data_IF_772138154570
#
_entry.id   IF_772138154570
#
_cell.length_a   1.000
_cell.length_b   1.000
_cell.length_c   1.000
_cell.angle_alpha   90.00
_cell.angle_beta   90.00
_cell.angle_gamma   90.00
#
_symmetry.space_group_name_H-M   'P 1'
#
loop_
_entity.id
_entity.type
_entity.pdbx_description
1 polymer ?
#
# COMPACT_ATOMS: atom_id res chain seq x y z
N UNK A 1 5.23 13.80 25.18
CA UNK A 1 5.99 14.74 26.00
C UNK A 1 7.56 15.57 25.36
N UNK A 2 8.59 15.45 25.48
CA UNK A 2 9.40 15.41 25.33
C UNK A 2 9.82 15.89 23.89
N UNK A 3 9.34 15.42 22.99
CA UNK A 3 9.58 15.43 21.17
C UNK A 3 8.40 16.34 20.53
N UNK A 4 7.17 16.05 21.38
CA UNK A 4 6.21 16.66 20.63
C UNK A 4 5.94 16.67 18.97
N UNK A 5 5.77 17.19 18.19
CA UNK A 5 5.64 16.89 17.09
C UNK A 5 6.70 15.85 16.17
N UNK A 6 7.86 16.42 16.67
CA UNK A 6 9.26 15.77 16.20
C UNK A 6 9.42 14.11 16.46
N UNK A 7 8.86 13.76 17.24
CA UNK A 7 8.06 12.47 17.47
C UNK A 7 8.19 11.27 16.68
N UNK A 8 7.66 11.98 15.24
CA UNK A 8 7.42 11.39 14.04
C UNK A 8 9.12 11.14 13.33
N UNK A 9 9.59 11.89 13.42
CA UNK A 9 11.17 11.47 12.67
C UNK A 9 11.84 10.47 13.61
N UNK A 10 11.37 9.98 14.84
CA UNK A 10 11.98 9.04 15.61
C UNK A 10 11.49 7.72 15.59
N UNK A 11 10.52 7.70 15.10
CA UNK A 11 9.20 6.62 14.63
C UNK A 11 10.03 5.71 13.52
N UNK A 12 10.20 4.25 13.50
CA UNK A 12 10.02 3.74 12.41
C UNK A 12 9.09 2.68 12.56
N UNK A 13 8.56 1.91 11.49
CA UNK A 13 7.37 1.75 11.34
C UNK A 13 6.14 1.79 11.12
N UNK A 14 4.93 0.87 10.73
CA UNK A 14 3.84 1.27 10.61
C UNK A 14 2.93 1.99 11.58
N UNK A 15 2.19 3.12 11.60
CA UNK A 15 1.38 3.40 12.88
C UNK A 15 0.57 4.60 12.60
N UNK A 16 -0.61 4.97 13.30
CA UNK A 16 -1.66 6.23 13.18
C UNK A 16 -1.30 6.34 14.52
N UNK A 17 -1.05 7.40 15.07
CA UNK A 17 -0.89 8.09 16.53
C UNK A 17 -1.68 9.12 16.56
N UNK A 18 -2.62 9.16 17.45
CA UNK A 18 -3.64 9.89 18.13
C UNK A 18 -3.56 10.41 19.24
N UNK A 19 -3.10 11.98 19.15
CA UNK A 19 -2.92 12.91 20.98
C UNK A 19 -3.67 13.58 21.28
N UNK A 20 -5.00 13.66 22.02
CA UNK A 20 -5.44 15.24 22.42
C UNK A 20 -4.66 15.45 23.30
N UNK A 21 -4.29 16.45 23.44
CA UNK A 21 -3.65 17.28 24.36
C UNK A 21 -4.80 18.25 25.06
N UNK A 22 -5.24 18.03 26.72
CA UNK A 22 -6.05 18.77 26.73
C UNK A 22 -6.27 20.43 27.42
N UNK A 23 -4.49 20.45 27.79
CA UNK A 23 -4.14 22.17 28.06
C UNK A 23 -4.24 22.71 26.77
N UNK A 24 -3.95 22.46 25.51
CA UNK A 24 -3.90 23.08 24.37
C UNK A 24 -5.28 22.82 23.64
N UNK A 25 -6.36 22.17 24.07
CA UNK A 25 -7.27 21.39 23.17
C UNK A 25 -7.24 21.78 22.16
N UNK A 26 -6.13 20.56 21.69
CA UNK A 26 -5.44 20.05 20.27
C UNK A 26 -5.26 19.21 20.30
N UNK A 27 -5.92 18.23 19.22
CA UNK A 27 -5.50 17.18 18.15
C UNK A 27 -4.27 17.17 17.40
N UNK A 28 -4.10 16.05 17.71
CA UNK A 28 -2.74 15.75 16.88
C UNK A 28 -2.60 14.53 16.61
N UNK A 29 -2.76 14.09 14.77
CA UNK A 29 -2.75 12.82 14.26
C UNK A 29 -1.23 12.45 13.10
N UNK A 30 -0.17 11.57 13.73
CA UNK A 30 0.57 11.51 12.86
C UNK A 30 0.39 10.24 12.16
N UNK A 31 0.21 9.91 10.92
CA UNK A 31 1.04 8.44 10.22
C UNK A 31 2.08 8.30 9.79
N UNK A 32 2.27 6.69 9.38
CA UNK A 32 3.73 6.38 9.10
C UNK A 32 3.76 6.93 7.76
N UNK A 33 5.28 6.26 6.75
CA UNK A 33 5.99 7.21 5.92
C UNK A 33 5.08 6.74 4.38
N UNK A 34 4.53 5.66 4.60
CA UNK A 34 3.82 5.47 3.74
C UNK A 34 2.17 5.46 4.15
N UNK A 35 1.80 5.32 4.85
CA UNK A 35 0.25 5.27 5.42
C UNK A 35 -0.30 4.04 5.32
N UNK A 36 0.87 2.83 5.94
CA UNK A 36 0.34 1.64 5.56
C UNK A 36 -1.38 1.28 6.58
N UNK A 37 -1.36 2.04 7.23
CA UNK A 37 -3.21 2.06 8.19
C UNK A 37 -3.54 3.14 7.70
N UNK A 38 -4.61 3.04 6.90
CA UNK A 38 -5.59 4.47 6.41
C UNK A 38 -6.03 5.11 7.42
N UNK A 39 -6.24 6.33 7.82
CA UNK A 39 -7.03 7.24 8.44
C UNK A 39 -7.85 7.54 7.60
N UNK A 40 -9.09 7.68 7.95
CA UNK A 40 -9.97 8.97 7.08
C UNK A 40 -10.38 10.01 8.46
N UNK A 41 -10.43 11.03 7.72
CA UNK A 41 -10.85 12.51 8.22
C UNK A 41 -12.21 12.91 7.64
N UNK A 42 -12.49 13.85 8.42
CA UNK A 42 -13.76 14.25 7.63
C UNK A 42 -14.74 15.38 8.60
N UNK A 43 -14.51 16.69 8.22
CA UNK A 43 -15.22 17.87 9.44
C UNK A 43 -16.53 18.25 9.33
N UNK A 44 -17.48 17.44 10.15
CA UNK A 44 -18.77 17.62 10.04
C UNK A 44 -19.41 19.35 11.13
N UNK A 45 -20.61 19.20 11.53
CA UNK A 45 -21.23 20.44 12.29
C UNK A 45 -20.49 20.83 13.70
N UNK A 46 -20.14 19.30 14.17
CA UNK A 46 -20.10 19.01 15.22
C UNK A 46 -18.60 18.99 15.31
N UNK A 47 -17.72 18.95 14.75
CA UNK A 47 -16.41 19.10 15.01
C UNK A 47 -15.73 17.97 13.61
N UNK A 48 -14.51 17.37 14.34
CA UNK A 48 -13.76 16.34 13.31
C UNK A 48 -13.94 15.06 13.80
N UNK A 49 -14.30 14.48 12.65
CA UNK A 49 -14.38 13.11 12.62
C UNK A 49 -13.05 12.60 11.97
N UNK A 50 -12.14 10.97 12.46
CA UNK A 50 -11.66 9.76 12.51
C UNK A 50 -11.73 8.63 12.37
N UNK A 51 -11.82 7.85 11.65
CA UNK A 51 -12.20 6.56 11.53
C UNK A 51 -10.60 5.85 10.69
N UNK A 52 -10.70 4.57 10.98
CA UNK A 52 -10.19 3.53 10.08
C UNK A 52 -10.97 3.31 8.12
N UNK A 53 -12.01 3.68 8.51
CA UNK A 53 -12.70 3.13 7.78
C UNK A 53 -13.92 4.15 6.84
N UNK A 54 -14.07 4.70 5.67
CA UNK A 54 -15.35 5.39 5.58
C UNK A 54 -16.20 5.41 6.12
N UNK A 55 -17.08 4.28 6.15
CA UNK A 55 -18.33 3.77 6.77
C UNK A 55 -18.94 3.97 8.26
N UNK A 56 -17.42 4.25 8.76
CA UNK A 56 -17.25 4.53 10.42
C UNK A 56 -17.80 6.16 10.20
N UNK A 57 -17.22 6.66 9.30
CA UNK A 57 -17.90 8.25 9.55
C UNK A 57 -19.08 8.36 8.95
N UNK A 58 -19.35 7.75 8.05
CA UNK A 58 -20.95 8.18 7.71
C UNK A 58 -21.77 7.79 8.63
N UNK A 59 -21.17 6.81 9.28
CA UNK A 59 -22.75 6.25 10.26
C UNK A 59 -23.05 7.55 11.45
N UNK A 60 -21.88 8.58 11.81
CA UNK A 60 -21.99 9.73 12.00
C UNK A 60 -23.28 10.53 12.22
N UNK A 61 -23.75 10.59 10.96
CA UNK A 61 -24.82 11.18 9.75
C UNK A 61 -24.58 12.80 9.97
N UNK A 62 -23.29 13.34 10.68
CA UNK A 62 -22.87 14.96 10.34
C UNK A 62 -21.97 15.41 9.49
N UNK A 63 -21.88 14.64 8.55
CA UNK A 63 -21.14 14.75 7.48
C UNK A 63 -21.83 14.27 6.30
N UNK A 64 -21.32 15.50 5.33
CA UNK A 64 -21.70 15.40 3.59
C UNK A 64 -21.73 14.61 2.76
N UNK A 65 -22.59 13.47 2.40
CA UNK A 65 -22.72 12.28 1.55
C UNK A 65 -22.25 12.95 -0.20
N UNK A 66 -22.13 13.69 -0.42
CA UNK A 66 -22.41 14.68 -1.43
C UNK A 66 -20.63 13.79 -2.53
N UNK A 67 -21.13 13.11 -3.22
CA UNK A 67 -20.09 12.29 -4.54
C UNK A 67 -19.29 12.95 -5.25
N UNK A 68 -18.34 12.48 -4.61
CA UNK A 68 -16.79 12.65 -5.71
C UNK A 68 -17.25 11.90 -6.88
N UNK A 69 -16.96 12.78 -8.01
CA UNK A 69 -17.46 11.91 -9.23
C UNK A 69 -15.65 11.78 -10.07
N UNK A 70 -14.80 12.41 -9.51
CA UNK A 70 -13.70 12.25 -9.81
C UNK A 70 -13.29 11.01 -8.98
N UNK A 71 -13.73 10.37 -7.61
CA UNK A 71 -13.50 9.13 -6.83
C UNK A 71 -13.97 8.08 -8.03
N UNK A 72 -14.92 8.28 -8.27
CA UNK A 72 -15.48 7.17 -8.91
C UNK A 72 -15.45 6.85 -10.11
N UNK A 73 -14.55 7.91 -11.42
CA UNK A 73 -13.87 7.93 -12.15
C UNK A 73 -12.32 7.54 -12.28
N UNK A 74 -11.97 7.55 -11.17
CA UNK A 74 -10.60 6.88 -10.36
C UNK A 74 -10.68 4.98 -10.73
N UNK A 75 -11.82 4.56 -9.73
CA UNK A 75 -11.63 3.55 -9.60
C UNK A 75 -11.96 2.86 -11.21
N UNK A 76 -12.93 3.33 -11.98
CA UNK A 76 -12.83 2.94 -13.16
C UNK A 76 -12.26 3.07 -14.52
N UNK A 77 -11.06 3.81 -14.39
CA UNK A 77 -9.87 4.01 -15.27
C UNK A 77 -9.04 3.18 -14.57
N UNK A 78 -8.55 2.89 -13.22
CA UNK A 78 -7.39 2.54 -12.67
C UNK A 78 -7.39 1.87 -12.07
N UNK A 79 -8.66 0.89 -11.49
CA UNK A 79 -8.98 0.22 -10.81
C UNK A 79 -8.71 0.34 -9.50
N UNK A 80 -8.52 1.57 -8.75
CA UNK A 80 -8.93 2.18 -7.44
C UNK A 80 -8.98 3.65 -7.22
N UNK A 81 -9.30 3.90 -6.02
CA UNK A 81 -9.44 5.23 -5.78
C UNK A 81 -7.79 6.21 -5.60
N UNK A 82 -8.03 7.27 -6.69
CA UNK A 82 -6.42 8.45 -6.97
C UNK A 82 -6.11 9.39 -5.72
N UNK A 83 -5.28 9.67 -5.25
CA UNK A 83 -4.70 10.73 -4.57
C UNK A 83 -5.36 10.35 -3.00
N UNK A 84 -6.39 11.38 -2.59
CA UNK A 84 -6.54 11.23 -0.95
C UNK A 84 -8.17 11.90 -0.62
N UNK A 85 -8.18 11.17 -1.92
CA UNK A 85 -9.63 11.08 -1.69
C UNK A 85 -10.73 10.02 -1.64
N UNK A 86 -12.07 10.03 -1.44
CA UNK A 86 -12.97 8.84 -1.30
C UNK A 86 -13.98 9.05 -1.91
N UNK A 87 -15.02 8.30 -2.39
CA UNK A 87 -15.89 8.39 -2.84
C UNK A 87 -17.17 9.71 -2.55
N UNK A 88 -17.16 10.30 -1.02
CA UNK A 88 -17.65 11.39 -0.56
C UNK A 88 -16.41 12.41 -0.36
N UNK A 89 -16.80 13.76 -1.19
CA UNK A 89 -16.21 14.97 -1.01
C UNK A 89 -15.95 15.58 0.03
N UNK A 90 -16.28 15.51 1.44
CA UNK A 90 -16.32 15.73 2.65
C UNK A 90 -15.50 14.92 3.38
N UNK A 91 -14.72 13.16 3.25
CA UNK A 91 -14.09 12.45 3.42
C UNK A 91 -12.95 12.36 2.71
N UNK A 92 -11.95 13.02 3.60
CA UNK A 92 -10.47 12.80 2.81
C UNK A 92 -9.69 11.30 3.62
N UNK A 93 -8.78 10.70 2.64
CA UNK A 93 -7.94 9.86 3.16
C UNK A 93 -6.30 10.92 3.23
N UNK A 94 -6.34 10.03 4.81
CA UNK A 94 -5.29 11.14 5.52
C UNK A 94 -4.02 10.94 4.63
N UNK A 95 -2.99 11.92 3.62
CA UNK A 95 -1.91 11.34 3.29
C UNK A 95 -0.78 10.67 3.95
N UNK A 96 0.10 9.71 3.20
CA UNK A 96 1.40 9.35 3.83
C UNK A 96 2.17 10.44 4.70
N UNK A 97 2.98 10.21 5.61
CA UNK A 97 3.78 10.77 6.38
C UNK A 97 3.09 12.70 7.05
N UNK A 98 1.80 12.10 7.40
CA UNK A 98 1.22 13.71 7.48
C UNK A 98 0.77 13.67 8.78
N UNK A 99 1.52 15.26 9.40
CA UNK A 99 0.51 15.69 10.94
C UNK A 99 -0.91 16.35 10.63
N UNK A 100 -1.65 15.46 10.96
CA UNK A 100 -3.28 16.33 11.02
C UNK A 100 -2.96 17.58 12.53
N UNK A 101 -3.50 18.51 12.35
CA UNK A 101 -3.76 19.36 13.79
C UNK A 101 -5.15 19.74 13.79
N UNK A 102 -6.11 19.60 14.80
CA UNK A 102 -7.28 20.12 15.01
C UNK A 102 -7.37 21.26 16.24
N UNK A 103 -7.33 22.27 16.01
CA UNK A 103 -7.41 23.32 16.68
C UNK A 103 -8.53 24.39 16.66
N UNK A 104 -9.43 24.96 17.89
CA UNK A 104 -10.43 25.49 17.73
C UNK A 104 -11.19 25.63 16.33
N UNK A 105 -11.58 24.40 16.25
CA UNK A 105 -12.83 24.19 14.77
C UNK A 105 -11.83 24.37 13.84
N UNK A 106 -10.15 24.50 13.63
CA UNK A 106 -9.79 24.53 12.08
C UNK A 106 -8.80 22.99 12.16
N UNK A 107 -8.90 22.96 10.88
CA UNK A 107 -8.26 21.50 10.22
C UNK A 107 -6.95 22.02 9.77
N UNK A 108 -5.77 21.53 9.90
CA UNK A 108 -4.79 21.74 9.15
C UNK A 108 -4.01 20.22 9.11
N UNK A 109 -3.42 20.40 7.88
CA UNK A 109 -2.22 19.06 7.12
C UNK A 109 -1.05 19.26 6.99
N UNK A 110 -0.05 18.68 7.42
CA UNK A 110 1.21 18.94 6.97
C UNK A 110 1.47 17.46 6.55
N UNK A 111 2.93 17.82 5.80
CA UNK A 111 3.69 16.63 5.66
C UNK A 111 5.26 16.60 6.53
N UNK A 112 5.40 15.51 6.71
CA UNK A 112 6.88 15.70 7.46
C UNK A 112 8.09 14.84 6.86
N UNK A 113 7.23 14.15 5.87
CA UNK A 113 8.54 13.06 4.77
C UNK A 113 7.44 13.05 3.44
N UNK A 114 8.70 12.90 2.34
CA UNK A 114 8.37 12.70 0.72
C UNK A 114 9.21 11.50 0.14
N UNK A 115 9.10 11.10 -1.15
CA UNK A 115 9.88 10.29 -1.59
C UNK A 115 10.38 11.75 -2.35
N UNK A 116 12.44 11.20 -2.41
CA UNK A 116 12.66 12.08 -3.24
C UNK A 116 13.81 11.53 -4.18
N UNK A 117 12.98 11.38 -5.27
CA UNK A 117 13.74 10.25 -6.44
C UNK A 117 14.98 11.35 -7.20
N UNK A 118 16.09 12.08 -6.82
CA UNK A 118 16.51 13.08 -7.35
C UNK A 118 17.62 12.00 -7.58
N UNK A 119 18.24 12.84 -8.76
CA UNK A 119 19.47 11.77 -9.68
C UNK A 119 20.55 11.97 -9.49
N UNK A 120 21.00 10.97 -7.95
CA UNK A 120 22.67 10.86 -7.40
C UNK A 120 23.10 9.73 -7.79
N UNK A 121 24.49 10.50 -8.24
CA UNK A 121 25.51 9.63 -8.41
C UNK A 121 26.81 9.57 -7.48
N UNK A 122 26.75 8.92 -6.62
CA UNK A 122 27.58 9.14 -5.69
C UNK A 122 29.17 8.39 -6.06
N UNK A 123 29.34 7.88 -7.53
CA UNK A 123 30.85 7.24 -7.85
C UNK A 123 30.51 5.79 -7.55
N UNK A 124 30.22 5.05 -6.43
CA UNK A 124 29.85 3.71 -6.17
C UNK A 124 30.01 2.39 -6.69
N UNK A 125 30.57 1.67 -7.12
CA UNK A 125 30.25 0.46 -7.94
C UNK A 125 29.37 -0.50 -7.73
N UNK A 126 29.18 -1.29 -8.21
CA UNK A 126 28.01 -2.11 -8.15
C UNK A 126 27.72 -3.14 -7.40
N UNK A 127 28.90 -3.27 -6.85
CA UNK A 127 28.97 -4.46 -5.87
C UNK A 127 28.78 -3.72 -4.26
N UNK A 128 28.67 -2.47 -4.60
CA UNK A 128 28.80 -1.93 -2.93
C UNK A 128 26.77 -1.48 -2.87
N UNK A 129 26.27 -1.53 -4.17
CA UNK A 129 25.28 -1.59 -3.74
C UNK A 129 24.18 -2.78 -3.97
N UNK A 130 24.92 -4.09 -4.37
CA UNK A 130 24.39 -5.32 -4.43
C UNK A 130 24.62 -5.90 -3.15
N UNK A 131 25.72 -5.57 -2.74
CA UNK A 131 25.94 -5.62 -0.99
C UNK A 131 25.32 -5.22 0.02
N UNK A 132 24.81 -4.01 -0.15
CA UNK A 132 24.09 -3.02 0.70
C UNK A 132 22.40 -3.15 0.74
N UNK A 133 22.43 -3.36 -0.59
CA UNK A 133 20.72 -3.89 -0.81
C UNK A 133 20.62 -5.11 -0.07
N UNK A 134 21.38 -6.16 -0.25
CA UNK A 134 20.99 -7.73 0.82
C UNK A 134 21.39 -7.16 2.10
N UNK A 135 21.90 -6.44 2.22
CA UNK A 135 22.07 -6.36 4.25
C UNK A 135 20.77 -5.55 4.51
N UNK A 136 20.31 -4.79 4.13
CA UNK A 136 19.13 -4.04 4.58
C UNK A 136 17.67 -5.06 4.55
N UNK A 137 17.67 -5.63 3.07
CA UNK A 137 16.89 -6.57 2.79
C UNK A 137 16.68 -7.59 4.05
N UNK A 138 17.83 -7.95 4.64
CA UNK A 138 18.23 -9.30 6.01
C UNK A 138 17.51 -8.25 7.08
N UNK A 139 18.18 -7.47 7.37
CA UNK A 139 18.14 -6.12 8.60
C UNK A 139 16.74 -6.21 8.66
N UNK A 140 15.72 -5.80 7.75
CA UNK A 140 14.48 -5.64 7.36
C UNK A 140 13.71 -6.58 7.73
N UNK A 141 13.92 -7.89 6.74
CA UNK A 141 12.74 -8.70 7.82
C UNK A 141 13.61 -8.96 8.85
N UNK A 142 14.69 -9.39 9.55
CA UNK A 142 15.06 -9.45 11.35
C UNK A 142 14.27 -8.66 11.93
N UNK A 143 13.50 -7.30 11.88
CA UNK A 143 13.00 -6.26 12.81
C UNK A 143 11.81 -6.78 12.59
N UNK A 144 10.98 -7.37 11.65
CA UNK A 144 9.75 -7.47 11.37
C UNK A 144 9.61 -9.37 11.87
N UNK A 145 10.56 -9.58 12.13
CA UNK A 145 10.34 -11.13 12.83
C UNK A 145 10.43 -10.90 14.24
N UNK A 146 11.34 -9.86 14.59
CA UNK A 146 11.45 -10.24 16.35
C UNK A 146 10.59 -10.45 17.40
N UNK A 147 9.77 -10.77 17.79
CA UNK A 147 8.71 -11.42 18.98
C UNK A 147 8.28 -12.54 19.33
N UNK A 148 9.19 -13.42 18.79
CA UNK A 148 8.33 -15.06 18.77
C UNK A 148 6.91 -15.13 18.49
N UNK A 149 6.21 -14.64 17.70
CA UNK A 149 4.91 -14.30 16.98
C UNK A 149 5.06 -16.03 16.29
N UNK A 150 4.15 -16.14 15.99
CA UNK A 150 3.97 -17.44 14.52
C UNK A 150 3.68 -16.91 13.37
N UNK A 151 4.99 -16.63 12.74
CA UNK A 151 4.62 -16.19 11.51
C UNK A 151 4.75 -17.01 10.32
N UNK A 152 3.77 -16.69 9.04
CA UNK A 152 3.20 -17.12 7.76
C UNK A 152 3.66 -16.27 6.95
N UNK A 153 4.33 -16.82 5.59
CA UNK A 153 4.50 -15.99 4.92
C UNK A 153 4.17 -16.11 3.58
N UNK A 154 2.66 -15.63 3.14
CA UNK A 154 2.47 -15.44 1.63
C UNK A 154 3.40 -16.08 0.69
N UNK A 155 3.17 -16.95 0.41
CA UNK A 155 4.45 -17.51 -0.80
C UNK A 155 3.60 -17.86 -1.79
N UNK A 156 5.02 -17.53 -3.22
CA UNK A 156 4.51 -17.39 -4.61
C UNK A 156 5.91 -17.74 -5.01
N UNK A 157 5.80 -17.85 -6.50
CA UNK A 157 7.12 -18.16 -7.51
C UNK A 157 7.75 -17.03 -7.74
N UNK A 158 6.84 -15.49 -7.05
CA UNK A 158 7.66 -14.41 -7.03
C UNK A 158 8.58 -13.99 -6.46
N UNK A 159 9.66 -13.21 -6.61
CA UNK A 159 11.26 -13.41 -5.72
C UNK A 159 10.76 -12.24 -4.49
N UNK A 160 9.69 -11.65 -4.39
CA UNK A 160 9.58 -10.86 -3.04
C UNK A 160 9.41 -11.80 -1.53
N UNK A 161 8.64 -12.84 -2.13
CA UNK A 161 7.98 -13.95 -1.05
C UNK A 161 8.91 -14.71 -1.01
N UNK A 162 9.63 -15.36 -2.55
CA UNK A 162 11.14 -16.05 -1.87
C UNK A 162 11.92 -15.30 -1.14
N UNK A 163 12.33 -13.86 -1.35
CA UNK A 163 13.34 -13.09 -0.39
C UNK A 163 13.02 -13.15 1.21
N UNK A 164 11.99 -12.53 1.62
CA UNK A 164 10.91 -12.69 2.67
C UNK A 164 11.38 -13.93 3.35
N UNK A 165 11.07 -15.17 2.70
CA UNK A 165 11.41 -16.50 3.50
C UNK A 165 12.50 -17.07 3.42
N UNK A 166 13.35 -16.49 2.31
CA UNK A 166 14.98 -16.93 2.34
C UNK A 166 15.41 -16.32 3.72
N UNK A 167 14.85 -14.91 4.03
CA UNK A 167 15.91 -13.41 4.41
C UNK A 167 15.48 -14.59 6.27
N UNK A 168 14.03 -14.88 6.52
CA UNK A 168 13.71 -15.31 7.90
C UNK A 168 15.20 -16.14 8.61
N UNK A 169 15.25 -15.38 9.75
CA UNK A 169 16.55 -16.39 10.83
C UNK A 169 16.05 -18.30 10.65
N UNK A 170 17.17 -18.73 10.71
CA UNK A 170 16.88 -20.04 11.21
C UNK A 170 16.01 -20.71 12.05
N UNK A 171 16.58 -19.98 13.50
CA UNK A 171 15.59 -20.12 14.38
C UNK A 171 14.56 -20.00 14.59
N UNK A 172 14.17 -19.60 13.71
CA UNK A 172 12.55 -18.66 13.11
C UNK A 172 11.68 -20.27 12.37
N UNK A 173 12.53 -21.43 12.32
CA UNK A 173 12.51 -22.58 11.49
C UNK A 173 11.71 -23.45 12.25
N UNK A 174 10.67 -24.13 11.91
CA UNK A 174 9.54 -24.13 10.65
C UNK A 174 8.63 -23.55 10.55
N UNK A 175 8.93 -22.55 9.89
CA UNK A 175 8.10 -20.89 9.48
C UNK A 175 6.77 -21.20 8.77
N UNK A 176 5.63 -21.17 8.95
CA UNK A 176 4.39 -21.44 7.95
C UNK A 176 4.52 -20.27 6.72
N UNK A 177 4.36 -21.40 5.62
CA UNK A 177 4.43 -20.55 4.32
C UNK A 177 2.76 -20.76 4.01
N UNK A 178 2.19 -19.74 3.29
CA UNK A 178 0.73 -20.00 2.53
C UNK A 178 0.98 -19.80 1.33
N UNK A 179 0.49 -20.91 0.15
CA UNK A 179 -0.12 -20.54 -1.10
C UNK A 179 -1.74 -20.69 -1.41
N UNK A 180 -2.06 -19.49 -2.41
CA UNK A 180 -3.95 -19.72 -2.58
C UNK A 180 -3.85 -19.77 -3.79
N UNK A 181 -4.61 -20.68 -4.96
CA UNK A 181 -4.20 -21.16 -6.09
C UNK A 181 -4.82 -22.30 -6.63
N UNK A 182 -4.81 -22.81 -7.61
CA UNK A 182 -4.84 -24.31 -8.10
C UNK A 182 -3.74 -24.66 -8.60
N UNK A 183 -4.08 -26.58 -8.56
CA UNK A 183 -2.95 -26.81 -8.74
C UNK A 183 -1.95 -26.91 -9.55
N UNK A 184 -2.59 -26.49 -10.75
CA UNK A 184 -1.67 -26.17 -12.05
C UNK A 184 -1.15 -24.58 -12.14
N UNK A 185 -1.01 -24.00 -10.89
CA UNK A 185 -0.60 -22.57 -11.33
C UNK A 185 1.06 -22.60 -10.63
N UNK A 186 1.97 -22.21 -11.41
CA UNK A 186 3.65 -22.26 -11.11
C UNK A 186 3.44 -22.20 -9.73
N UNK A 187 3.06 -20.71 -9.28
CA UNK A 187 3.00 -20.23 -7.92
C UNK A 187 2.57 -21.42 -7.21
N UNK A 188 1.62 -22.45 -7.12
CA UNK A 188 1.68 -23.40 -6.23
C UNK A 188 3.30 -24.22 -6.59
N UNK A 189 3.06 -24.69 -7.44
CA UNK A 189 4.53 -25.94 -7.85
C UNK A 189 5.92 -25.46 -6.88
N UNK A 190 5.83 -24.22 -7.42
CA UNK A 190 7.38 -23.44 -7.19
C UNK A 190 7.15 -23.19 -5.46
N UNK A 191 6.34 -22.57 -4.88
CA UNK A 191 5.34 -22.36 -3.49
C UNK A 191 6.45 -23.62 -2.35
N UNK A 192 5.46 -24.83 -2.84
CA UNK A 192 5.95 -26.18 -2.50
C UNK A 192 7.51 -26.69 -2.16
N UNK A 193 7.99 -26.28 -3.89
CA UNK A 193 9.16 -26.57 -3.61
C UNK A 193 10.31 -26.02 -2.92
N UNK A 194 10.26 -24.62 -3.29
CA UNK A 194 10.79 -23.56 -2.12
C UNK A 194 10.67 -24.18 -0.56
N UNK A 195 9.77 -24.14 -0.27
CA UNK A 195 8.68 -24.86 1.48
C UNK A 195 10.16 -25.37 1.67
N UNK A 196 9.96 -27.29 0.47
CA UNK A 196 10.32 -28.65 1.10
C UNK A 196 11.94 -28.14 0.99
N UNK A 197 12.68 -27.24 0.17
CA UNK A 197 13.81 -26.88 0.44
C UNK A 197 14.14 -26.27 1.69
N UNK A 198 13.53 -25.12 2.15
CA UNK A 198 13.70 -24.26 2.95
C UNK A 198 13.08 -24.71 4.81
N UNK A 199 12.56 -26.00 4.59
CA UNK A 199 11.97 -26.64 5.72
C UNK A 199 10.81 -25.78 6.59
N UNK A 200 10.54 -25.03 5.54
CA UNK A 200 8.79 -24.31 6.15
C UNK A 200 7.88 -25.38 6.28
N UNK A 201 6.78 -25.02 6.88
CA UNK A 201 5.41 -25.85 6.63
C UNK A 201 4.59 -25.60 6.15
N UNK A 202 4.36 -25.46 4.54
CA UNK A 202 3.30 -25.72 3.81
C UNK A 202 2.15 -25.21 3.70
N UNK A 203 1.35 -24.66 3.37
CA UNK A 203 -0.07 -24.72 3.86
C UNK A 203 -0.85 -24.22 2.32
N UNK A 204 -1.53 -25.26 1.19
CA UNK A 204 -2.05 -25.07 0.12
C UNK A 204 -3.64 -24.85 0.40
N UNK A 205 -4.01 -23.60 -0.31
CA UNK A 205 -5.19 -23.36 0.08
C UNK A 205 -6.23 -23.18 -1.66
N UNK A 206 -6.92 -24.56 -1.95
CA UNK A 206 -7.83 -24.21 -3.38
C UNK A 206 -8.49 -22.75 -3.41
N UNK A 207 -8.45 -22.21 -4.44
CA UNK A 207 -9.14 -21.36 -4.73
C UNK A 207 -9.64 -21.75 -6.43
N UNK A 208 -10.93 -21.92 -5.75
CA UNK A 208 -12.32 -21.78 -6.83
C UNK A 208 -12.64 -20.69 -7.61
N UNK A 209 -13.78 -20.71 -8.67
CA UNK A 209 -14.41 -19.35 -9.42
C UNK A 209 -15.21 -18.81 -8.22
N UNK A 210 -16.16 -19.60 -7.07
CA UNK A 210 -17.15 -19.59 -6.30
C UNK A 210 -16.73 -18.87 -5.41
N UNK A 211 -15.32 -18.89 -5.02
CA UNK A 211 -14.53 -18.22 -3.91
C UNK A 211 -14.90 -16.86 -4.47
N UNK A 212 -14.29 -16.39 -5.74
CA UNK A 212 -14.71 -14.89 -6.11
C UNK A 212 -15.73 -14.35 -5.77
N UNK A 213 -17.06 -15.01 -6.46
CA UNK A 213 -18.60 -14.45 -6.09
C UNK A 213 -18.66 -14.02 -4.77
N UNK A 214 -18.74 -15.88 -3.68
CA UNK A 214 -18.59 -15.03 -2.61
C UNK A 214 -17.94 -14.23 -1.73
N UNK A 215 -17.22 -13.97 -2.29
CA UNK A 215 -16.23 -12.86 -1.56
C UNK A 215 -16.54 -11.65 -2.01
N UNK A 216 -16.93 -11.24 -2.95
CA UNK A 216 -17.02 -9.84 -4.03
C UNK A 216 -17.73 -8.88 -3.34
N UNK A 217 -18.85 -8.68 -2.51
CA UNK A 217 -19.01 -7.64 -1.48
C UNK A 217 -18.49 -8.02 -0.09
N UNK A 218 -18.17 -8.81 0.02
CA UNK A 218 -17.14 -8.80 1.26
C UNK A 218 -16.20 -7.83 1.74
N UNK A 219 -15.21 -8.10 0.34
CA UNK A 219 -13.96 -7.77 -0.09
C UNK A 219 -14.71 -5.96 -0.58
N UNK A 220 -15.37 -5.46 -0.74
CA UNK A 220 -16.05 -4.25 -1.01
C UNK A 220 -15.99 -3.52 0.22
N UNK A 221 -16.98 -4.03 0.70
CA UNK A 221 -17.58 -3.90 2.17
C UNK A 221 -16.08 -3.86 3.10
N UNK A 222 -15.31 -4.65 3.28
CA UNK A 222 -13.63 -4.42 3.81
C UNK A 222 -12.90 -2.98 3.25
N UNK A 223 -12.77 -3.21 2.36
CA UNK A 223 -11.86 -2.11 1.42
C UNK A 223 -12.62 -0.42 1.30
N UNK A 224 -14.16 -0.37 1.70
CA UNK A 224 -15.00 0.66 1.72
C UNK A 224 -15.01 1.12 -0.22
N UNK A 225 -14.55 -0.12 -1.06
CA UNK A 225 -14.85 0.17 -2.31
C UNK A 225 -13.60 0.84 -2.79
N UNK A 226 -12.72 0.61 -2.00
CA UNK A 226 -11.69 2.02 -2.61
C UNK A 226 -10.53 1.48 -3.75
N UNK A 227 -10.85 0.00 -3.76
CA UNK A 227 -10.20 -0.87 -4.89
C UNK A 227 -10.69 -1.47 -5.17
N UNK A 228 -10.85 -1.90 -6.79
CA UNK A 228 -11.46 -3.05 -7.43
C UNK A 228 -10.63 -4.25 -6.74
N UNK A 229 -12.03 -4.87 -6.36
CA UNK A 229 -12.13 -6.58 -5.24
C UNK A 229 -11.66 -7.04 -6.28
N UNK A 230 -11.15 -7.22 -7.62
CA UNK A 230 -9.92 -8.38 -7.91
C UNK A 230 -8.84 -8.48 -7.80
N UNK A 231 -8.56 -7.06 -7.22
CA UNK A 231 -7.45 -7.52 -6.63
C UNK A 231 -6.85 -8.09 -5.22
N UNK A 232 -8.07 -8.04 -4.72
CA UNK A 232 -7.92 -8.99 -3.54
C UNK A 232 -8.05 -10.52 -3.61
N UNK A 233 -8.80 -11.09 -5.01
CA UNK A 233 -8.87 -12.09 -4.77
C UNK A 233 -8.31 -13.31 -3.99
N UNK A 234 -6.85 -13.20 -4.40
CA UNK A 234 -5.55 -13.71 -3.55
C UNK A 234 -5.78 -13.59 -2.31
N UNK A 235 -6.39 -12.78 -1.10
CA UNK A 235 -6.41 -12.27 -0.04
C UNK A 235 -7.99 -13.30 0.46
N UNK A 236 -8.71 -13.85 -0.46
CA UNK A 236 -10.49 -14.06 -0.15
C UNK A 236 -10.59 -15.17 1.14
N UNK A 237 -9.75 -15.85 1.42
CA UNK A 237 -9.47 -16.90 2.20
C UNK A 237 -8.46 -17.15 2.96
N UNK A 238 -8.08 -15.45 3.59
CA UNK A 238 -6.85 -15.34 4.56
C UNK A 238 -7.51 -15.89 5.85
N UNK A 239 -8.78 -15.83 6.27
CA UNK A 239 -9.29 -16.55 7.71
C UNK A 239 -8.92 -17.93 7.70
N UNK A 240 -8.92 -18.47 7.03
CA UNK A 240 -8.44 -20.10 7.36
C UNK A 240 -6.77 -19.82 8.12
N UNK A 241 -6.03 -19.34 7.82
CA UNK A 241 -4.65 -18.94 8.41
C UNK A 241 -4.75 -18.55 9.65
N UNK A 242 -5.60 -17.88 10.31
CA UNK A 242 -5.61 -17.03 11.86
C UNK A 242 -5.21 -18.23 13.02
N UNK A 243 -5.43 -19.66 12.76
CA UNK A 243 -5.22 -20.78 13.77
C UNK A 243 -3.85 -21.10 14.01
N UNK A 244 -2.99 -20.47 13.14
CA UNK A 244 -1.30 -20.80 13.08
C UNK A 244 -0.64 -19.81 12.61
N UNK A 245 -1.15 -18.64 12.76
CA UNK A 245 -0.59 -17.44 11.76
C UNK A 245 -0.94 -16.23 13.18
N UNK A 246 0.12 -15.43 14.04
CA UNK A 246 -0.26 -14.29 14.55
C UNK A 246 0.41 -12.87 13.54
N UNK A 247 1.69 -13.27 12.70
CA UNK A 247 1.56 -12.24 12.08
C UNK A 247 2.48 -12.95 10.52
N UNK A 248 1.43 -12.23 9.25
CA UNK A 248 1.59 -12.33 8.25
C UNK A 248 2.57 -12.11 7.61
N UNK A 249 3.75 -12.07 6.99
CA UNK A 249 4.88 -11.38 6.64
C UNK A 249 4.53 -11.43 5.11
N UNK A 250 4.39 -10.05 4.51
CA UNK A 250 4.23 -10.01 3.42
C UNK A 250 5.16 -9.34 2.71
N UNK A 251 5.13 -9.70 1.37
CA UNK A 251 6.05 -9.21 0.51
C UNK A 251 5.29 -8.66 -1.05
N UNK A 252 4.23 -7.89 -0.59
CA UNK A 252 2.98 -7.46 -1.66
C UNK A 252 3.90 -6.57 -3.04
N UNK A 253 4.19 -6.82 -4.04
CA UNK A 253 4.72 -6.25 -5.21
C UNK A 253 6.33 -5.24 -4.73
N UNK A 254 6.71 -5.37 -3.88
CA UNK A 254 7.99 -4.29 -3.90
C UNK A 254 8.65 -4.30 -5.02
N UNK A 255 9.55 -6.09 -5.54
CA UNK A 255 10.53 -5.82 -6.25
C UNK A 255 9.82 -5.94 -7.60
N UNK A 256 8.27 -6.01 -8.13
CA UNK A 256 8.08 -6.19 -9.25
C UNK A 256 7.13 -4.86 -9.58
N UNK A 257 7.13 -3.97 -8.79
CA UNK A 257 6.60 -2.51 -8.74
C UNK A 257 7.18 -1.47 -8.15
N UNK A 258 7.52 -1.47 -7.16
CA UNK A 258 8.08 -0.51 -6.05
C UNK A 258 10.00 -0.64 -6.57
N UNK A 259 10.62 -1.59 -6.77
CA UNK A 259 12.05 -1.52 -7.36
C UNK A 259 12.42 -1.76 -8.72
N UNK A 260 11.57 -2.40 -9.34
CA UNK A 260 11.82 -2.85 -10.65
C UNK A 260 12.07 -1.87 -12.05
N UNK A 261 10.77 -0.63 -11.70
CA UNK A 261 11.26 0.79 -12.18
C UNK A 261 12.60 1.46 -12.05
N UNK A 262 12.83 0.73 -11.23
CA UNK A 262 14.24 1.58 -10.71
C UNK A 262 15.58 1.13 -11.02
N UNK A 263 15.46 -0.36 -11.67
CA UNK A 263 16.61 -1.14 -11.85
C UNK A 263 16.46 -1.66 -13.30
N UNK A 264 15.80 -1.81 -13.86
CA UNK A 264 15.00 -2.60 -15.63
C UNK A 264 14.47 -2.10 -16.42
N UNK A 265 13.95 -1.22 -16.63
CA UNK A 265 12.97 -0.55 -17.63
C UNK A 265 13.49 0.55 -18.24
N UNK A 266 13.73 0.42 -19.76
CA UNK A 266 14.17 1.85 -20.09
C UNK A 266 13.06 2.29 -20.06
N UNK A 267 13.26 4.15 -20.26
CA UNK A 267 11.87 5.02 -20.51
C UNK A 267 11.01 4.69 -21.31
N UNK A 268 11.11 3.97 -22.55
CA UNK A 268 9.60 3.64 -22.95
C UNK A 268 9.03 2.04 -22.41
N UNK A 269 9.47 1.45 -22.10
CA UNK A 269 9.05 0.15 -21.16
C UNK A 269 8.48 0.92 -19.92
N UNK A 270 8.92 1.79 -19.11
CA UNK A 270 8.05 2.68 -18.39
C UNK A 270 6.63 3.50 -18.56
N UNK A 271 6.76 3.96 -19.59
CA UNK A 271 5.47 4.63 -20.32
C UNK A 271 4.38 3.65 -20.50
N UNK A 272 5.01 1.75 -21.66
CA UNK A 272 4.23 1.04 -21.43
C UNK A 272 3.26 0.64 -19.98
N UNK A 273 4.32 0.64 -18.56
CA UNK A 273 3.78 0.24 -17.11
C UNK A 273 2.74 1.32 -16.95
N UNK A 274 3.47 2.62 -17.07
CA UNK A 274 2.71 3.50 -16.67
C UNK A 274 0.90 3.58 -17.31
N UNK A 275 1.07 3.32 -18.91
CA UNK A 275 -0.82 3.46 -19.56
C UNK A 275 -1.03 1.84 -19.17
N UNK A 276 -0.20 0.93 -18.41
CA UNK A 276 -1.24 -0.33 -18.57
C UNK A 276 -1.34 -0.24 -16.58
N UNK A 277 -1.19 0.24 -15.91
CA UNK A 277 -1.27 0.73 -14.65
C UNK A 277 -1.96 1.72 -14.72
N UNK A 278 -2.21 2.80 -15.47
CA UNK A 278 -3.37 3.66 -15.44
C UNK A 278 -4.35 3.85 -16.08
N UNK A 279 -4.89 3.15 -17.25
CA UNK A 279 -5.44 2.81 -17.85
C UNK A 279 -6.05 1.67 -18.19
N UNK A 280 -6.48 0.70 -17.16
CA UNK A 280 -7.04 -0.61 -17.53
C UNK A 280 -7.94 -0.66 -18.19
N UNK A 281 -9.64 0.46 -18.07
CA UNK A 281 -10.54 -0.07 -17.71
C UNK A 281 -11.83 1.50 -18.53
N UNK A 282 -10.54 1.83 -19.30
CA UNK A 282 -11.14 3.00 -20.11
C UNK A 282 -12.69 2.79 -21.34
N UNK A 283 -12.47 0.95 -21.95
CA UNK A 283 -13.32 1.21 -22.70
C UNK A 283 -14.69 0.88 -21.76
N UNK A 284 -14.50 0.13 -20.49
CA UNK A 284 -15.43 -0.32 -19.60
C UNK A 284 -16.48 1.09 -19.04
N UNK A 285 -15.23 1.91 -18.64
CA UNK A 285 -16.01 3.26 -18.53
C UNK A 285 -17.07 3.90 -19.11
N UNK A 286 -16.68 4.10 -20.79
CA UNK A 286 -17.60 4.27 -21.93
C UNK A 286 -18.45 3.47 -22.08
N UNK A 287 -18.51 2.17 -22.08
CA UNK A 287 -19.83 1.03 -22.01
C UNK A 287 -20.69 1.57 -20.75
N UNK A 288 -20.51 1.71 -19.32
CA UNK A 288 -21.11 1.32 -18.03
C UNK A 288 -21.78 2.94 -18.28
N UNK A 289 -21.03 4.17 -18.52
CA UNK A 289 -21.66 5.35 -18.25
C UNK A 289 -22.41 6.12 -19.23
N UNK A 290 -23.75 6.89 -18.70
CA UNK A 290 -24.86 7.26 -19.76
C UNK A 290 -23.43 8.39 -20.41
N UNK A 291 -23.81 8.72 -21.67
CA UNK A 291 -23.03 10.00 -22.28
C UNK A 291 -22.69 11.37 -21.47
N UNK A 292 -24.16 11.77 -20.83
CA UNK A 292 -23.90 12.99 -20.25
C UNK A 292 -22.84 12.68 -19.08
N UNK A 293 -22.46 11.98 -18.25
CA UNK A 293 -22.42 11.38 -16.96
C UNK A 293 -20.67 10.91 -17.60
N UNK A 294 -20.12 10.51 -18.42
CA UNK A 294 -19.08 10.36 -19.26
C UNK A 294 -18.40 11.12 -19.35
N UNK A 295 -19.09 12.19 -20.24
CA UNK A 295 -18.11 13.46 -20.95
C UNK A 295 -17.39 14.32 -19.56
N UNK A 296 -18.28 14.00 -18.54
CA UNK A 296 -17.96 14.88 -17.11
C UNK A 296 -16.73 14.63 -16.93
N UNK A 297 -16.61 13.25 -17.19
CA UNK A 297 -15.37 12.26 -16.00
C UNK A 297 -14.30 12.17 -16.53
N UNK A 298 -14.02 12.22 -18.64
CA UNK A 298 -13.75 11.70 -19.53
C UNK A 298 -12.16 12.19 -19.68
N UNK A 299 -12.02 12.97 -19.16
CA UNK A 299 -10.51 13.83 -19.25
C UNK A 299 -9.73 14.06 -17.54
N UNK A 300 -10.46 13.19 -16.62
CA UNK A 300 -10.03 13.65 -14.73
C UNK A 300 -8.64 12.70 -14.76
N UNK A 301 -8.89 11.56 -16.15
CA UNK A 301 -7.57 10.65 -15.82
C UNK A 301 -6.22 11.57 -15.86
N UNK A 302 -6.29 12.65 -17.41
CA UNK A 302 -5.32 13.71 -17.24
C UNK A 302 -4.88 14.28 -16.18
N UNK A 303 -5.93 14.95 -15.56
CA UNK A 303 -5.38 16.02 -14.17
C UNK A 303 -5.08 15.16 -13.72
N UNK A 304 -5.45 13.91 -13.21
CA UNK A 304 -4.64 13.34 -11.96
C UNK A 304 -3.35 13.33 -12.07
N UNK A 305 -2.88 12.39 -13.27
CA UNK A 305 -1.42 12.64 -13.97
C UNK A 305 -0.73 13.93 -13.53
N UNK A 306 -1.15 14.81 -14.08
CA UNK A 306 -0.47 15.80 -14.15
C UNK A 306 -0.66 16.77 -12.73
N UNK A 307 -1.63 16.35 -11.50
CA UNK A 307 -1.16 17.00 -9.93
C UNK A 307 -0.18 16.15 -9.74
N UNK A 308 -0.09 14.70 -9.63
CA UNK A 308 0.81 13.58 -9.08
C UNK A 308 1.71 14.48 -9.43
N UNK A 309 2.55 14.61 -11.11
CA UNK A 309 3.63 15.29 -11.52
C UNK A 309 4.14 16.60 -11.03
N UNK A 310 3.48 17.41 -10.88
CA UNK A 310 3.12 18.95 -10.17
C UNK A 310 3.85 18.53 -8.57
N UNK A 311 3.78 17.51 -7.48
CA UNK A 311 4.18 17.13 -6.62
C UNK A 311 5.19 16.75 -6.83
N UNK A 312 5.60 16.04 -7.41
CA UNK A 312 6.96 15.41 -7.88
C UNK A 312 8.34 16.92 -8.09
N UNK A 313 9.42 16.74 -7.05
CA UNK A 313 10.51 17.68 -7.35
C UNK A 313 11.79 16.81 -8.13
N UNK A 314 11.07 15.93 -8.85
CA UNK A 314 12.14 15.48 -9.70
C UNK A 314 11.88 16.29 -11.27
N UNK A 315 13.33 16.40 -11.81
CA UNK A 315 12.89 17.40 -12.92
C UNK A 315 12.60 16.21 -14.29
N UNK A 316 13.39 15.29 -14.30
CA UNK A 316 13.48 13.54 -14.99
C UNK A 316 11.63 12.65 -15.24
N UNK A 317 11.69 12.33 -16.51
CA UNK A 317 10.28 11.84 -16.61
C UNK A 317 10.71 10.55 -16.13
N UNK A 318 11.15 10.15 -16.12
CA UNK A 318 11.35 8.45 -15.00
C UNK A 318 11.48 8.50 -13.78
N UNK A 319 11.69 9.91 -13.38
CA UNK A 319 11.75 9.91 -11.89
C UNK A 319 10.41 10.52 -11.26
N UNK A 320 9.47 11.15 -12.56
CA UNK A 320 8.27 11.40 -12.09
C UNK A 320 7.42 10.61 -12.29
N UNK A 321 7.42 9.52 -13.09
CA UNK A 321 6.68 8.07 -13.04
C UNK A 321 7.29 7.34 -11.95
N UNK A 322 8.28 6.93 -11.77
CA UNK A 322 8.67 6.37 -10.25
C UNK A 322 8.31 6.79 -8.77
N UNK A 323 7.62 8.11 -9.12
CA UNK A 323 7.00 8.96 -7.99
C UNK A 323 5.62 8.51 -8.14
N UNK A 324 4.95 8.79 -9.10
CA UNK A 324 3.60 8.48 -9.64
C UNK A 324 3.11 6.84 -9.31
N UNK A 325 3.83 5.96 -9.26
CA UNK A 325 3.93 4.30 -8.78
C UNK A 325 3.99 4.49 -7.30
N UNK A 326 5.24 4.72 -7.03
CA UNK A 326 5.20 5.12 -5.08
C UNK A 326 4.16 5.51 -4.62
N UNK A 327 4.38 6.80 -4.58
CA UNK A 327 3.14 7.32 -3.90
C UNK A 327 1.45 7.44 -4.74
N UNK A 328 1.28 6.34 -6.10
CA UNK A 328 -0.43 6.44 -6.21
C UNK A 328 -0.09 4.92 -6.00
N UNK A 329 0.04 4.05 -7.16
CA UNK A 329 -0.27 2.38 -7.26
C UNK A 329 0.12 1.72 -5.99
N UNK A 330 1.40 2.05 -5.41
CA UNK A 330 2.01 0.60 -4.68
C UNK A 330 1.63 0.60 -3.09
N UNK A 331 1.09 2.30 -2.96
CA UNK A 331 0.20 2.79 -1.54
C UNK A 331 -0.98 1.96 -1.56
N UNK A 332 -1.81 2.24 -2.85
CA UNK A 332 -3.00 1.95 -2.58
C UNK A 332 -2.76 0.21 -2.80
N UNK A 333 -2.29 -0.47 -3.88
CA UNK A 333 -1.90 -2.04 -3.49
C UNK A 333 -1.52 -2.88 -2.46
N UNK A 334 -0.77 -2.10 -1.65
CA UNK A 334 -0.34 -2.73 -0.34
C UNK A 334 -0.81 -2.49 0.56
N UNK A 335 -1.79 -1.22 0.47
CA UNK A 335 -2.73 -0.56 2.21
C UNK A 335 -3.73 -1.95 1.80
N UNK A 336 -4.56 -1.78 0.61
CA UNK A 336 -6.29 -2.59 0.52
C UNK A 336 -5.56 -3.98 0.30
N UNK A 337 -4.77 -4.87 0.02
CA UNK A 337 -4.22 -5.69 0.03
C UNK A 337 -4.06 -6.02 1.87
N UNK A 338 -3.26 -5.43 2.42
CA UNK A 338 -2.99 -5.77 3.56
C UNK A 338 -4.49 -5.46 4.76
N UNK A 339 -5.33 -4.50 4.19
CA UNK A 339 -6.48 -4.58 5.01
C UNK A 339 -7.59 -5.66 5.26
N UNK A 340 -7.67 -6.53 3.84
CA UNK A 340 -8.31 -7.68 4.04
C UNK A 340 -7.52 -8.59 4.97
N UNK A 341 -6.76 -9.13 4.94
CA UNK A 341 -5.23 -9.82 6.08
C UNK A 341 -5.69 -9.42 7.08
N UNK A 342 -5.39 -7.71 7.55
CA UNK A 342 -6.13 -7.40 8.49
C UNK A 342 -7.01 -7.59 9.64
N UNK A 343 -7.78 -8.02 9.41
CA UNK A 343 -9.04 -8.05 9.55
C UNK A 343 -8.75 -9.42 10.41
N UNK A 344 -7.79 -10.40 9.70
CA UNK A 344 -7.71 -11.79 10.88
C UNK A 344 -6.17 -12.09 11.23
N UNK A 345 -5.15 -11.07 11.06
CA UNK A 345 -3.97 -11.21 11.42
C UNK A 345 -3.63 -10.37 11.79
N UNK A 346 -2.21 -9.93 12.10
CA UNK A 346 -1.24 -8.88 11.91
C UNK A 346 -0.09 -8.61 10.71
N UNK A 347 -0.36 -8.26 9.65
CA UNK A 347 0.45 -7.87 8.69
C UNK A 347 1.48 -6.85 8.80
N UNK A 348 2.54 -7.30 8.74
CA UNK A 348 4.15 -6.33 7.95
C UNK A 348 4.75 -6.51 7.08
N UNK A 349 5.02 -5.69 6.92
CA UNK A 349 5.69 -5.13 5.40
C UNK A 349 7.35 -4.81 5.50
N UNK A 350 8.25 -6.06 5.58
CA UNK A 350 9.02 -5.51 5.74
C UNK A 350 10.11 -4.64 4.77
N UNK A 351 9.60 -4.82 3.28
CA UNK A 351 10.52 -4.12 1.91
C UNK A 351 9.73 -2.37 2.57
N UNK A 352 9.09 -1.94 3.32
CA UNK A 352 8.39 -0.26 3.25
C UNK A 352 9.13 -0.70 4.76
N UNK A 353 10.55 -1.28 5.01
CA UNK A 353 11.16 -0.56 6.21
C UNK A 353 11.77 0.65 5.18
N UNK A 354 12.05 2.23 6.65
CA UNK A 354 13.00 2.94 6.06
C UNK A 354 14.28 3.46 5.72
N UNK A 355 14.86 2.13 6.25
CA UNK A 355 15.97 2.27 5.58
C UNK A 355 16.81 1.77 4.56
N UNK A 356 15.76 0.40 4.14
CA UNK A 356 15.64 -0.04 3.03
C UNK A 356 15.25 0.70 1.73
N UNK A 357 14.21 1.79 2.18
CA UNK A 357 13.29 2.18 1.22
C UNK A 357 14.11 3.86 0.89
N UNK A 358 14.51 4.22 1.86
CA UNK A 358 15.38 5.61 1.79
C UNK A 358 17.23 5.40 0.98
N UNK A 359 17.66 3.95 1.21
CA UNK A 359 18.47 3.39 -0.20
C UNK A 359 17.74 2.79 -1.43
N UNK A 360 16.78 2.60 -1.44
CA UNK A 360 16.38 2.21 -2.90
C UNK A 360 16.33 3.36 -3.77
N UNK A 361 15.11 4.41 -3.33
CA UNK A 361 15.04 5.84 -3.72
C UNK A 361 16.05 6.50 -4.09
N UNK A 362 17.59 6.29 -3.41
CA UNK A 362 18.31 7.11 -3.73
C UNK A 362 19.79 6.52 -4.61
N UNK A 363 19.44 5.05 -5.25
CA UNK A 363 20.48 4.41 -5.84
C UNK A 363 20.17 5.02 -7.08
N UNK A 364 21.16 5.09 -7.76
CA UNK A 364 21.51 5.91 -9.09
C UNK A 364 20.55 4.76 -10.19
N UNK A 365 20.25 5.27 -11.33
CA UNK A 365 19.55 4.61 -12.47
C UNK A 365 20.56 3.93 -13.20
N UNK A 366 20.19 2.83 -13.37
CA UNK A 366 21.64 2.06 -14.33
C UNK A 366 21.17 2.37 -15.35
#
# INVERSE_FOLDING_TARGET
EKYKNDLVFKLKGAFNIIIWDDNEKKLTVANDRYGLRPIYYAQGKNGLYLASEVKAILACNDVSQNIDHFAIASLFFFGFVMENKTYFESIKLLAPASLLVFKNNEVSVSNYWDFNFADRNEGRTQDYYEQKLAGLILQAIERHTKDGARITVPLSGGLDSRTILAGIPKEYYPVNTVTFGTEVMDDVKIARRISNVLGADHHYLELSPEDIINNAKKIVNITDGMISFIHSTGNMKFELIKDYTDVCLDGMQPFGSFFSPFAIFKKKEKLLIADYLFQPLKDLAKSLFVQPYYRKIRDYPREIIANISRKCKATSASSIIDYSIATQYVRRFVNYGNIVKRTHVEVRSPFFDNDLVDFIVNTPPH
#
